data_IF_782659402613
#
_entry.id   IF_782659402613
#
_cell.length_a   1.000
_cell.length_b   1.000
_cell.length_c   1.000
_cell.angle_alpha   90.00
_cell.angle_beta   90.00
_cell.angle_gamma   90.00
#
_symmetry.space_group_name_H-M   'P 1'
#
loop_
_entity.id
_entity.type
_entity.pdbx_description
1 polymer ?
#
# COMPACT_ATOMS: atom_id res chain seq x y z
N UNK A 1 17.60 -7.56 -7.03
CA UNK A 1 17.57 -6.12 -6.37
C UNK A 1 16.31 -5.17 -6.30
N UNK A 2 15.59 -5.00 -7.54
CA UNK A 2 14.35 -4.14 -7.06
C UNK A 2 13.27 -4.63 -6.95
N UNK A 3 13.09 -6.14 -6.62
CA UNK A 3 11.68 -6.48 -6.10
C UNK A 3 12.17 -6.71 -4.43
N UNK A 4 13.50 -6.64 -4.13
CA UNK A 4 13.07 -6.62 -2.61
C UNK A 4 13.18 -5.79 -2.47
N UNK A 5 13.77 -4.41 -3.57
CA UNK A 5 12.98 -2.03 -2.54
C UNK A 5 11.78 -1.93 -2.63
N UNK A 6 11.11 -2.64 -3.71
CA UNK A 6 9.55 -2.90 -4.00
C UNK A 6 8.74 -3.22 -2.89
N UNK A 7 9.73 -4.27 -2.33
CA UNK A 7 8.54 -4.88 -1.04
C UNK A 7 9.03 -4.11 0.46
N UNK A 8 9.95 -3.25 0.40
CA UNK A 8 10.03 -2.35 1.12
C UNK A 8 9.59 -1.33 1.06
N UNK A 9 9.33 -0.98 0.26
CA UNK A 9 8.51 0.93 -0.15
C UNK A 9 7.12 0.55 -0.11
N UNK A 10 6.70 -0.76 -0.09
CA UNK A 10 5.16 -1.37 -0.14
C UNK A 10 4.39 -1.16 1.40
N UNK A 11 5.65 -2.16 1.79
CA UNK A 11 5.29 -1.98 3.53
C UNK A 11 5.33 -0.84 3.93
N UNK A 12 6.03 -0.18 4.00
CA UNK A 12 6.31 1.06 4.28
C UNK A 12 5.32 2.08 4.31
N UNK A 13 4.81 2.32 2.94
CA UNK A 13 4.19 3.17 2.42
C UNK A 13 2.35 2.57 2.90
N UNK A 14 2.20 1.01 3.10
CA UNK A 14 0.75 0.39 4.30
C UNK A 14 1.09 0.63 5.09
N UNK A 15 2.01 0.81 5.69
CA UNK A 15 1.77 1.63 7.17
C UNK A 15 1.66 2.76 7.76
N UNK A 16 1.77 4.04 6.73
CA UNK A 16 2.06 4.73 6.78
C UNK A 16 0.83 5.67 6.21
N UNK A 17 -0.13 4.47 5.23
CA UNK A 17 -1.17 4.43 4.82
C UNK A 17 -2.06 3.72 5.96
N UNK A 18 -1.96 3.27 6.86
CA UNK A 18 -2.36 2.94 8.04
C UNK A 18 -3.23 4.15 9.00
N UNK A 19 -1.92 4.66 9.18
CA UNK A 19 -1.81 5.99 10.48
C UNK A 19 -2.05 7.04 9.80
N UNK A 20 -1.97 6.89 8.48
CA UNK A 20 -2.81 8.51 7.96
C UNK A 20 -4.33 8.33 7.70
N UNK A 21 -4.66 7.04 8.21
CA UNK A 21 -6.04 7.06 7.58
C UNK A 21 -6.98 7.73 8.12
N UNK A 22 -8.05 8.43 7.70
CA UNK A 22 -8.76 9.72 8.50
C UNK A 22 -9.62 8.90 9.49
N UNK A 23 -10.39 9.42 10.66
CA UNK A 23 -10.83 8.75 11.70
C UNK A 23 -12.48 9.06 11.00
N UNK A 24 -13.00 8.25 10.44
CA UNK A 24 -14.38 8.86 9.67
C UNK A 24 -14.95 7.44 8.50
N UNK A 25 -16.15 7.56 8.06
CA UNK A 25 -17.23 7.04 7.66
C UNK A 25 -16.29 6.05 6.39
N UNK A 26 -15.30 6.40 5.71
CA UNK A 26 -14.66 6.05 5.01
C UNK A 26 -13.33 5.37 5.19
N UNK A 27 -13.23 5.19 6.37
CA UNK A 27 -11.59 4.21 6.60
C UNK A 27 -11.49 3.08 6.43
N UNK A 28 -12.63 2.02 6.27
CA UNK A 28 -12.11 0.99 5.45
C UNK A 28 -11.96 0.98 4.23
N UNK A 29 -12.52 1.57 3.64
CA UNK A 29 -12.27 2.22 2.07
C UNK A 29 -10.94 2.60 1.66
N UNK A 30 -10.60 3.68 2.35
CA UNK A 30 -9.35 4.20 2.47
C UNK A 30 -8.45 2.93 2.58
N UNK A 31 -8.11 2.51 3.96
CA UNK A 31 -7.29 0.91 3.93
C UNK A 31 -7.69 -0.32 2.86
N UNK A 32 -8.28 -0.06 2.68
CA UNK A 32 -8.72 -1.22 1.04
C UNK A 32 -8.48 -0.70 0.07
N UNK A 33 -8.30 0.27 -0.64
CA UNK A 33 -8.24 0.66 -1.75
C UNK A 33 -6.60 1.36 -1.96
N UNK A 34 -5.62 1.48 -1.01
CA UNK A 34 -4.28 2.10 -0.88
C UNK A 34 -3.74 0.43 -0.85
N UNK A 35 -4.10 -0.20 -0.14
CA UNK A 35 -3.22 -1.84 0.14
C UNK A 35 -3.50 -2.05 -1.36
N UNK A 36 -4.79 -2.30 -2.30
CA UNK A 36 -5.04 -3.05 -3.38
C UNK A 36 -4.05 -1.75 -4.65
N UNK A 37 -4.16 -0.92 -4.39
CA UNK A 37 -3.31 0.18 -5.35
C UNK A 37 -1.49 -0.56 -5.25
N UNK A 38 -0.99 -0.32 -4.02
CA UNK A 38 0.53 -0.74 -3.86
C UNK A 38 0.29 -2.25 -4.12
N UNK A 39 -0.20 -3.23 -3.89
CA UNK A 39 -0.30 -4.54 -4.36
C UNK A 39 -0.20 -4.85 -6.02
N UNK A 40 -1.02 -4.23 -6.43
CA UNK A 40 -1.57 -4.39 -8.04
C UNK A 40 -0.12 -3.64 -8.59
N UNK A 41 0.53 -2.49 -8.05
CA UNK A 41 2.18 -1.44 -8.48
C UNK A 41 3.28 -2.84 -8.46
N UNK A 42 3.45 -3.37 -7.52
CA UNK A 42 4.19 -4.73 -7.12
C UNK A 42 4.23 -5.77 -8.09
N UNK A 43 3.03 -6.27 -8.52
CA UNK A 43 2.66 -7.18 -9.16
C UNK A 43 3.53 -6.88 -10.76
N UNK A 44 2.61 -5.78 -10.63
CA UNK A 44 2.92 -4.86 -12.68
C UNK A 44 4.63 -4.72 -12.40
N UNK A 45 5.51 -4.88 -11.39
CA UNK A 45 6.98 -4.34 -11.14
C UNK A 45 7.80 -5.24 -11.55
N UNK A 46 7.58 -6.46 -10.98
CA UNK A 46 7.77 -7.75 -11.15
C UNK A 46 7.61 -8.95 -12.29
N UNK A 47 7.23 -8.31 -12.89
CA UNK A 47 6.76 -8.89 -14.42
C UNK A 47 7.33 -8.08 -15.61
#
# INVERSE_FOLDING_TARGET
WSILVGLVVIVALSVGAWFLSPKGENQTIWRSTLILSFASCYIMWGM
#
